data_IF_560042812211
#
_entry.id   IF_560042812211
#
_cell.length_a   1.000
_cell.length_b   1.000
_cell.length_c   1.000
_cell.angle_alpha   90.00
_cell.angle_beta   90.00
_cell.angle_gamma   90.00
#
_symmetry.space_group_name_H-M   'P 1'
#
loop_
_entity.id
_entity.type
_entity.pdbx_description
1 polymer ?
#
# COMPACT_ATOMS: atom_id res chain seq x y z
N UNK A 1 -20.58 -26.53 -54.56
CA UNK A 1 -20.93 -26.70 -53.13
C UNK A 1 -19.96 -26.11 -52.21
N UNK A 2 -19.84 -24.78 -51.52
CA UNK A 2 -19.00 -24.31 -51.12
C UNK A 2 -19.81 -24.46 -49.91
N UNK A 3 -18.75 -24.78 -48.67
CA UNK A 3 -19.30 -24.90 -46.93
C UNK A 3 -18.64 -23.64 -46.38
N UNK A 4 -19.60 -22.50 -46.23
CA UNK A 4 -19.22 -21.67 -45.14
C UNK A 4 -18.96 -21.79 -44.15
N UNK A 5 -17.52 -22.54 -43.54
CA UNK A 5 -17.66 -22.43 -42.08
C UNK A 5 -17.29 -21.17 -41.37
N UNK A 6 -18.10 -20.60 -40.29
CA UNK A 6 -18.20 -19.85 -39.74
C UNK A 6 -18.02 -20.24 -38.15
N UNK A 7 -16.20 -19.57 -38.01
CA UNK A 7 -15.78 -20.03 -36.64
C UNK A 7 -16.37 -18.88 -35.71
N UNK A 8 -16.95 -19.29 -35.26
CA UNK A 8 -17.58 -18.78 -33.80
C UNK A 8 -16.46 -18.08 -32.85
N UNK A 9 -15.73 -17.32 -32.86
CA UNK A 9 -15.12 -17.02 -31.41
C UNK A 9 -15.85 -16.50 -30.31
N UNK A 10 -16.11 -17.25 -29.41
CA UNK A 10 -16.43 -17.58 -28.66
C UNK A 10 -15.39 -15.94 -27.49
N UNK A 11 -15.75 -15.47 -27.02
CA UNK A 11 -14.98 -14.38 -26.40
C UNK A 11 -14.64 -15.00 -24.94
N UNK A 12 -13.36 -15.47 -24.57
CA UNK A 12 -13.06 -16.06 -23.68
C UNK A 12 -12.95 -15.03 -22.32
N UNK A 13 -14.26 -14.39 -21.85
CA UNK A 13 -13.92 -13.23 -19.94
C UNK A 13 -12.97 -14.27 -19.75
N UNK A 14 -11.91 -13.37 -19.63
CA UNK A 14 -11.07 -13.63 -18.66
C UNK A 14 -11.23 -13.07 -17.02
N UNK A 15 -12.05 -13.86 -16.76
CA UNK A 15 -12.28 -13.55 -15.35
C UNK A 15 -11.34 -13.07 -14.56
N UNK A 16 -10.82 -12.10 -14.40
CA UNK A 16 -9.47 -11.48 -13.55
C UNK A 16 -10.19 -11.84 -11.77
N UNK A 17 -9.16 -13.19 -11.22
CA UNK A 17 -9.43 -13.45 -10.19
C UNK A 17 -9.20 -12.18 -9.01
N UNK A 18 -9.92 -11.70 -8.59
CA UNK A 18 -10.08 -10.58 -7.72
C UNK A 18 -9.53 -11.79 -6.60
N UNK A 19 -8.07 -11.60 -6.00
CA UNK A 19 -7.20 -11.85 -4.68
C UNK A 19 -7.99 -11.42 -3.67
N UNK A 20 -9.25 -11.98 -2.81
CA UNK A 20 -8.96 -11.19 -1.71
C UNK A 20 -8.12 -10.90 -1.02
N UNK A 21 -7.71 -9.52 -1.07
CA UNK A 21 -6.17 -9.07 -0.19
C UNK A 21 -6.76 -9.26 1.66
N UNK A 22 -5.89 -10.10 2.31
CA UNK A 22 -6.18 -10.71 3.52
C UNK A 22 -5.39 -9.55 4.41
N UNK A 23 -5.73 -8.42 4.92
CA UNK A 23 -4.82 -7.43 5.84
C UNK A 23 -4.13 -7.83 6.96
N UNK A 24 -3.36 -7.73 7.89
CA UNK A 24 -2.92 -7.96 9.06
C UNK A 24 -3.74 -7.69 9.94
N UNK A 25 -4.21 -8.67 11.08
CA UNK A 25 -4.80 -8.65 12.76
C UNK A 25 -3.98 -8.46 13.01
N UNK A 26 -3.69 -6.75 14.17
CA UNK A 26 -2.88 -6.57 14.65
C UNK A 26 -3.33 -6.33 16.49
N UNK A 27 -4.87 -7.00 16.36
CA UNK A 27 -5.79 -6.15 17.99
C UNK A 27 -5.53 -4.95 17.96
N UNK A 28 -5.66 -3.60 17.25
CA UNK A 28 -5.57 -2.99 17.41
C UNK A 28 -7.30 -2.36 17.91
N UNK A 29 -7.22 -1.41 19.10
CA UNK A 29 -8.57 -1.26 19.53
C UNK A 29 -9.48 -0.61 18.36
N UNK A 30 -10.48 -1.17 17.95
CA UNK A 30 -11.65 -0.43 17.36
C UNK A 30 -11.91 0.82 17.74
N UNK A 31 -12.40 2.14 16.90
CA UNK A 31 -12.69 3.14 16.72
C UNK A 31 -13.96 3.47 16.09
N UNK A 32 -14.28 2.06 15.36
CA UNK A 32 -15.27 2.35 14.07
C UNK A 32 -15.24 3.39 13.16
N UNK A 33 -14.51 4.01 12.86
CA UNK A 33 -13.86 4.52 11.80
C UNK A 33 -13.06 4.04 10.25
N UNK A 34 -13.27 2.54 10.23
CA UNK A 34 -12.52 1.93 9.27
C UNK A 34 -13.70 2.01 7.69
N UNK A 35 -12.68 2.31 6.92
CA UNK A 35 -13.25 2.63 5.42
C UNK A 35 -13.74 1.32 4.98
N UNK A 36 -14.71 2.12 4.19
CA UNK A 36 -15.91 0.40 3.39
C UNK A 36 -15.43 -0.07 2.17
N UNK A 37 -14.27 1.08 1.64
CA UNK A 37 -14.10 1.23 0.47
C UNK A 37 -12.70 1.88 0.22
N UNK A 38 -11.70 1.31 -0.63
CA UNK A 38 -10.41 1.60 -0.97
C UNK A 38 -10.20 1.48 -2.38
N UNK A 39 -9.78 2.82 -3.61
CA UNK A 39 -10.05 2.51 -4.39
C UNK A 39 -8.52 3.44 -5.30
N UNK A 40 -7.95 2.63 -5.56
CA UNK A 40 -6.35 3.06 -5.87
C UNK A 40 -6.85 3.62 -7.47
N UNK A 41 -7.08 4.74 -7.99
CA UNK A 41 -7.54 5.81 -8.99
C UNK A 41 -6.13 6.10 -9.61
N UNK A 42 -6.64 7.01 -10.64
CA UNK A 42 -5.28 7.73 -11.60
C UNK A 42 -4.93 9.23 -10.41
N UNK A 43 -5.67 9.73 -10.24
CA UNK A 43 -5.84 11.03 -9.44
C UNK A 43 -5.28 10.58 -8.04
N UNK A 44 -5.54 9.50 -7.36
CA UNK A 44 -4.77 9.27 -6.26
C UNK A 44 -5.65 8.10 -5.50
N UNK A 45 -5.72 8.28 -4.30
CA UNK A 45 -6.59 6.88 -3.36
C UNK A 45 -7.58 7.72 -2.55
N UNK A 46 -8.71 6.99 -3.15
CA UNK A 46 -10.34 6.86 -2.82
C UNK A 46 -10.76 6.25 -1.90
N UNK A 47 -11.14 6.80 -0.75
CA UNK A 47 -11.51 6.11 0.65
C UNK A 47 -12.99 6.59 0.61
N UNK A 48 -14.15 5.56 0.52
CA UNK A 48 -15.01 5.21 0.84
C UNK A 48 -16.11 7.11 -0.08
N UNK A 49 -15.40 6.43 -1.29
CA UNK A 49 -15.90 7.48 -2.32
C UNK A 49 -15.27 9.19 -2.58
N UNK A 50 -14.14 9.12 -1.98
CA UNK A 50 -13.50 10.42 -1.36
C UNK A 50 -12.37 10.54 -1.87
N UNK A 51 -11.58 11.23 -2.77
CA UNK A 51 -10.30 11.46 -2.98
C UNK A 51 -9.60 11.79 -1.55
N UNK A 52 -8.60 11.30 -0.90
CA UNK A 52 -7.87 11.25 0.88
C UNK A 52 -6.60 11.60 0.13
N UNK A 53 -5.64 11.30 -0.90
CA UNK A 53 -4.13 10.97 -0.79
C UNK A 53 -3.88 10.94 -2.41
N UNK A 54 -3.29 11.93 -2.65
CA UNK A 54 -2.39 11.85 -4.12
C UNK A 54 -1.44 10.00 -3.73
N UNK A 55 -0.74 10.17 -5.11
CA UNK A 55 0.79 8.92 -4.87
C UNK A 55 1.07 9.07 -6.18
N UNK A 56 2.73 9.09 -6.13
CA UNK A 56 3.56 9.17 -7.33
C UNK A 56 4.56 8.41 -6.87
N UNK A 57 4.78 7.98 -8.43
CA UNK A 57 5.83 6.32 -8.26
C UNK A 57 6.91 7.39 -9.61
N UNK A 58 8.13 7.49 -8.39
CA UNK A 58 9.32 8.13 -8.82
C UNK A 58 10.61 6.88 -9.31
N UNK A 59 11.30 6.80 -10.35
CA UNK A 59 12.76 6.05 -10.67
C UNK A 59 13.63 6.59 -10.53
N UNK A 60 14.97 6.05 -10.07
CA UNK A 60 15.77 6.07 -10.19
C UNK A 60 16.03 7.08 -8.86
N UNK A 61 15.64 7.17 -7.67
CA UNK A 61 15.76 8.20 -6.28
C UNK A 61 17.11 7.97 -6.20
N UNK A 62 17.55 8.55 -5.36
CA UNK A 62 18.35 8.17 -4.23
C UNK A 62 17.86 8.42 -2.90
N UNK A 63 17.68 7.51 -2.02
CA UNK A 63 17.51 7.43 -0.43
C UNK A 63 18.80 7.20 0.50
N UNK A 64 18.45 7.49 1.63
CA UNK A 64 19.49 6.30 2.70
C UNK A 64 19.94 5.24 2.28
N UNK A 65 19.16 4.60 1.75
CA UNK A 65 19.28 3.02 1.47
C UNK A 65 19.74 2.86 0.00
N UNK A 66 20.54 3.96 -0.56
CA UNK A 66 21.04 4.06 -1.55
C UNK A 66 19.80 4.32 -3.12
N UNK A 67 20.42 3.50 -4.39
CA UNK A 67 19.75 4.17 -5.60
C UNK A 67 18.62 3.19 -5.39
N UNK A 68 17.19 4.04 -5.27
CA UNK A 68 15.61 3.46 -5.63
C UNK A 68 15.33 3.54 -7.08
N UNK A 69 15.48 2.15 -7.84
CA UNK A 69 14.30 1.71 -9.04
C UNK A 69 12.69 2.22 -9.04
N UNK A 70 12.41 1.85 -7.60
CA UNK A 70 11.04 1.73 -7.65
C UNK A 70 10.86 2.71 -6.01
N UNK A 71 10.43 3.72 -6.21
CA UNK A 71 10.39 4.47 -5.16
C UNK A 71 8.24 5.46 -5.02
N UNK A 72 7.85 5.29 -3.88
CA UNK A 72 6.63 5.96 -4.25
C UNK A 72 6.38 6.82 -2.74
N UNK A 73 5.67 8.04 -3.39
CA UNK A 73 5.18 8.80 -1.91
C UNK A 73 4.03 8.88 -2.13
N UNK A 74 3.03 8.99 -0.98
CA UNK A 74 2.03 9.17 -0.70
C UNK A 74 1.98 10.35 -0.22
N UNK A 75 0.96 11.14 -0.61
CA UNK A 75 0.76 13.22 0.01
C UNK A 75 -0.61 13.08 0.04
N UNK A 76 -0.87 14.24 1.26
CA UNK A 76 -2.07 14.56 1.29
C UNK A 76 -2.76 15.48 0.19
N UNK A 77 -3.63 16.12 -0.34
CA UNK A 77 -4.36 16.29 -1.31
C UNK A 77 -3.73 17.88 -0.95
N UNK A 78 -2.95 18.73 -0.07
CA UNK A 78 -2.44 20.07 -0.04
C UNK A 78 -0.89 19.99 -0.20
N UNK A 79 -0.53 18.70 -0.66
CA UNK A 79 0.96 18.50 -1.09
C UNK A 79 2.06 17.74 0.12
N UNK A 80 1.25 17.70 1.29
CA UNK A 80 2.11 17.11 2.60
C UNK A 80 2.71 15.90 2.44
N UNK A 81 4.14 15.39 2.75
CA UNK A 81 4.26 13.80 2.37
C UNK A 81 4.16 12.81 3.84
N UNK A 82 3.31 12.36 3.47
CA UNK A 82 2.59 11.19 4.49
C UNK A 82 3.28 9.93 4.71
N UNK A 83 3.51 9.19 3.79
CA UNK A 83 4.26 7.94 3.21
C UNK A 83 5.32 8.22 2.40
N UNK A 84 6.23 6.74 2.58
CA UNK A 84 6.88 6.99 1.56
C UNK A 84 7.53 5.42 1.23
N UNK A 85 8.24 4.76 0.36
CA UNK A 85 8.61 3.54 0.45
C UNK A 85 9.20 3.00 -0.92
N UNK A 86 10.07 2.10 -0.85
CA UNK A 86 11.07 1.66 -1.75
C UNK A 86 10.23 0.12 -1.92
N UNK A 87 10.33 0.09 -3.09
CA UNK A 87 10.33 -1.77 -3.71
C UNK A 87 11.65 -1.92 -3.84
N UNK A 88 11.89 -3.44 -4.12
CA UNK A 88 13.27 -3.40 -4.46
C UNK A 88 13.15 -5.37 -4.12
N UNK A 89 14.25 -6.09 -4.78
CA UNK A 89 14.55 -7.26 -4.61
C UNK A 89 15.86 -7.45 -3.95
N UNK A 90 15.43 -8.60 -3.14
CA UNK A 90 16.79 -8.92 -1.75
C UNK A 90 17.74 -9.69 -2.56
N UNK A 91 18.90 -10.39 -1.98
CA UNK A 91 19.46 -11.01 -2.83
C UNK A 91 19.24 -12.48 -3.07
N UNK A 92 17.72 -12.99 -2.48
CA UNK A 92 17.55 -14.23 -2.83
C UNK A 92 16.30 -13.64 -3.96
N UNK A 93 16.23 -12.70 -5.14
CA UNK A 93 15.90 -11.99 -5.87
C UNK A 93 14.39 -11.92 -5.43
N UNK A 94 13.64 -11.95 -4.04
CA UNK A 94 12.46 -11.80 -3.77
C UNK A 94 12.20 -10.60 -3.34
N UNK A 95 10.54 -9.88 -3.71
CA UNK A 95 10.24 -8.27 -3.20
C UNK A 95 9.95 -8.48 -2.13
N UNK A 96 10.55 -7.18 -1.99
CA UNK A 96 10.81 -6.66 -0.14
C UNK A 96 10.26 -4.72 -0.47
N UNK A 97 9.33 -4.73 0.85
CA UNK A 97 9.13 -3.40 0.63
C UNK A 97 9.56 -2.97 2.35
N UNK A 98 10.32 -1.38 1.98
CA UNK A 98 10.68 -0.82 2.81
C UNK A 98 9.82 0.80 2.70
N UNK A 99 9.29 0.79 3.93
CA UNK A 99 8.45 2.02 4.46
C UNK A 99 9.04 3.28 5.40
N UNK A 100 8.30 4.32 5.04
CA UNK A 100 8.73 5.98 6.16
C UNK A 100 7.55 6.18 6.55
N UNK A 101 7.43 6.56 7.74
CA UNK A 101 6.33 6.90 8.15
C UNK A 101 7.20 8.46 8.68
N UNK A 102 7.18 9.71 7.65
CA UNK A 102 7.67 11.18 8.10
C UNK A 102 6.48 11.61 9.38
N UNK A 103 5.46 11.00 9.40
CA UNK A 103 4.32 11.74 10.34
C UNK A 103 4.88 11.36 11.98
N UNK A 104 5.30 10.12 12.18
CA UNK A 104 5.95 9.69 13.55
C UNK A 104 7.09 9.52 13.64
N UNK A 105 7.74 10.04 12.74
CA UNK A 105 9.74 10.19 12.72
C UNK A 105 9.96 8.84 12.58
N UNK A 106 9.96 7.58 12.04
CA UNK A 106 9.82 6.43 11.93
C UNK A 106 10.18 6.21 9.95
N UNK A 107 11.42 5.43 10.39
CA UNK A 107 12.08 5.14 8.81
C UNK A 107 12.32 3.40 8.99
N UNK A 108 12.58 2.58 7.51
CA UNK A 108 12.84 1.64 8.14
C UNK A 108 11.86 0.61 8.21
N UNK A 109 10.35 0.62 7.69
CA UNK A 109 9.77 -0.17 8.52
C UNK A 109 10.01 -1.44 7.08
N UNK A 110 9.68 -2.45 7.94
CA UNK A 110 9.64 -3.57 6.94
C UNK A 110 8.71 -4.86 7.78
N UNK A 111 7.40 -4.82 6.11
CA UNK A 111 6.44 -6.44 7.23
C UNK A 111 6.58 -7.25 5.80
N UNK A 112 6.67 -8.45 5.50
CA UNK A 112 6.75 -9.58 4.90
C UNK A 112 5.49 -9.23 3.94
N UNK A 113 4.58 -8.83 4.69
CA UNK A 113 3.02 -9.09 4.13
C UNK A 113 2.75 -7.75 3.40
N UNK A 114 3.48 -6.14 3.53
CA UNK A 114 3.96 -5.03 2.72
C UNK A 114 5.19 -4.48 1.99
N UNK A 115 4.51 -5.55 0.79
CA UNK A 115 5.41 -4.93 -0.38
C UNK A 115 5.41 -3.41 -1.32
N UNK A 116 3.79 -3.28 -1.53
CA UNK A 116 3.66 -2.27 -2.15
C UNK A 116 2.60 -1.18 -1.30
N UNK A 117 2.60 0.50 -2.14
CA UNK A 117 1.75 1.07 -1.79
C UNK A 117 0.37 0.66 -1.50
N UNK A 118 -0.32 -0.34 -1.89
CA UNK A 118 -1.18 -1.36 -2.23
C UNK A 118 -1.43 -1.72 -0.91
N UNK A 119 -0.23 -2.53 -0.53
CA UNK A 119 -0.62 -3.24 0.96
C UNK A 119 -0.34 -2.41 1.72
N UNK A 120 0.58 -1.34 1.70
CA UNK A 120 0.70 -0.23 3.03
C UNK A 120 -1.10 0.08 3.68
N UNK A 121 -1.45 0.53 2.51
CA UNK A 121 -3.04 1.85 2.34
C UNK A 121 -3.82 0.40 3.06
N UNK A 122 -3.89 -0.70 2.11
CA UNK A 122 -5.30 -1.49 2.63
C UNK A 122 -4.54 -2.30 4.32
N UNK A 123 -3.38 -2.48 4.96
CA UNK A 123 -3.16 -2.94 5.91
C UNK A 123 -3.14 -1.43 6.88
N UNK A 124 -2.59 -0.28 6.61
CA UNK A 124 -3.09 1.38 7.70
C UNK A 124 -4.67 1.32 7.59
N UNK A 125 -5.29 1.09 6.83
CA UNK A 125 -6.56 1.61 7.18
C UNK A 125 -7.80 0.34 7.59
N UNK A 126 -7.44 -1.10 7.36
CA UNK A 126 -7.91 -2.10 8.73
C UNK A 126 -7.05 -1.72 9.59
N UNK A 127 -6.31 -1.66 10.25
CA UNK A 127 -5.47 -1.22 11.66
C UNK A 127 -6.32 0.11 12.37
N UNK A 128 -7.10 0.63 11.23
CA UNK A 128 -7.77 2.15 11.38
C UNK A 128 -6.79 3.23 11.87
N UNK A 129 -5.22 3.28 11.32
CA UNK A 129 -4.57 4.30 11.17
C UNK A 129 -5.46 5.22 9.69
N UNK A 130 -5.17 4.87 8.80
CA UNK A 130 -6.16 5.64 7.93
C UNK A 130 -7.60 5.02 7.79
N UNK A 131 -8.47 6.34 8.60
CA UNK A 131 -10.04 6.23 8.55
C UNK A 131 -10.65 7.08 7.49
N UNK A 132 -11.70 6.29 7.75
CA UNK A 132 -13.13 6.83 6.59
C UNK A 132 -12.84 8.11 5.98
N UNK A 133 -12.85 8.84 7.26
CA UNK A 133 -13.06 10.38 7.06
C UNK A 133 -11.94 11.44 6.18
N UNK A 134 -10.48 10.14 5.98
CA UNK A 134 -9.29 10.41 5.26
C UNK A 134 -8.00 11.08 6.46
N UNK A 135 -9.00 10.43 7.74
CA UNK A 135 -7.65 11.77 9.04
C UNK A 135 -6.85 10.18 9.38
N UNK A 136 -5.55 10.93 9.87
CA UNK A 136 -4.49 10.01 9.89
C UNK A 136 -4.52 9.59 11.63
N UNK A 137 -4.61 8.43 12.33
CA UNK A 137 -4.81 8.17 13.62
C UNK A 137 -3.76 8.21 13.94
N UNK A 138 -2.51 8.83 14.81
CA UNK A 138 -1.19 8.83 15.05
C UNK A 138 -1.04 8.00 15.85
N UNK A 139 -2.16 7.78 16.83
CA UNK A 139 -1.19 6.78 18.03
C UNK A 139 -1.72 4.99 17.35
N UNK A 140 -2.99 4.98 16.78
CA UNK A 140 -2.19 4.07 15.68
C UNK A 140 -1.44 3.57 15.01
N UNK A 141 -1.32 4.47 14.85
CA UNK A 141 0.29 4.58 13.42
C UNK A 141 1.57 4.18 14.56
N UNK A 142 1.58 4.56 15.52
CA UNK A 142 2.78 4.18 16.30
C UNK A 142 2.32 2.67 16.84
N UNK A 143 1.37 2.40 17.35
CA UNK A 143 0.82 1.14 17.48
C UNK A 143 0.74 -0.07 16.11
N UNK A 144 0.50 0.38 14.82
CA UNK A 144 0.89 -0.10 13.63
C UNK A 144 2.44 -0.46 13.84
N UNK A 145 3.30 0.31 13.73
CA UNK A 145 4.83 0.39 13.82
C UNK A 145 5.63 -0.61 14.51
N UNK A 146 4.74 -0.53 15.69
CA UNK A 146 5.51 -1.25 16.95
C UNK A 146 5.23 -2.86 17.19
N UNK A 147 4.02 -3.03 16.66
CA UNK A 147 3.66 -4.52 16.41
C UNK A 147 3.70 -5.17 15.28
N UNK A 148 3.89 -4.44 14.60
CA UNK A 148 4.09 -5.54 13.02
C UNK A 148 4.92 -5.00 12.26
N UNK A 149 6.11 -4.24 12.39
CA UNK A 149 7.43 -3.83 11.85
C UNK A 149 8.19 -4.73 12.32
N UNK A 150 8.76 -5.78 11.40
CA UNK A 150 9.41 -7.09 11.45
C UNK A 150 11.18 -6.57 11.51
N UNK A 151 11.59 -5.34 11.33
CA UNK A 151 12.73 -4.81 10.94
C UNK A 151 12.90 -4.63 12.95
N UNK A 152 12.91 -5.39 13.42
CA UNK A 152 13.15 -4.95 15.10
C UNK A 152 14.70 -4.90 14.65
N UNK A 153 15.28 -4.34 14.74
CA UNK A 153 16.52 -3.97 15.48
C UNK A 153 16.75 -4.57 16.52
N UNK A 154 17.57 -5.55 15.79
CA UNK A 154 18.48 -6.02 17.36
C UNK A 154 19.35 -4.37 18.09
N UNK A 155 18.82 -4.50 19.61
CA UNK A 155 19.18 -3.47 20.28
C UNK A 155 20.94 -3.24 20.25
N UNK A 156 21.54 -2.69 19.22
CA UNK A 156 23.02 -2.69 19.60
C UNK A 156 23.01 -1.63 21.33
#
# INVERSE_FOLDING_TARGET
>A
MRILVILLFAPMMVFSQEKTYQTMRLGIPETGKEPNSIKFAKEGIVIDEKLCFRYELKHNVFTEYGKSRNYYEITSLDGKLVFSGIIYQNEKREWEGMVSFPLIDKKGYKNSKIISRKDLILNLSSSQVINNDCTINLDNLKLFYEKSNENKEKNF
#
